data_IF_756249280144
#
_entry.id   IF_756249280144
#
_cell.length_a   1.000
_cell.length_b   1.000
_cell.length_c   1.000
_cell.angle_alpha   90.00
_cell.angle_beta   90.00
_cell.angle_gamma   90.00
#
_symmetry.space_group_name_H-M   'P 1'
#
loop_
_entity.id
_entity.type
_entity.pdbx_description
1 polymer ?
#
# COMPACT_ATOMS: atom_id res chain seq x y z
N UNK A 1 26.16 -10.52 -2.95
CA UNK A 1 25.06 -9.94 -2.07
C UNK A 1 24.78 -8.74 -2.71
N UNK A 2 23.43 -8.44 -3.06
CA UNK A 2 22.64 -7.07 -4.11
C UNK A 2 22.45 -6.55 -3.20
N UNK A 3 23.29 -5.89 -2.76
CA UNK A 3 22.63 -3.88 -1.85
C UNK A 3 21.86 -3.35 -3.06
N UNK A 4 20.80 -3.15 -2.13
CA UNK A 4 19.61 -2.33 -3.40
C UNK A 4 19.28 -0.85 -2.50
N UNK A 5 18.84 0.35 -3.00
CA UNK A 5 18.40 1.01 -2.32
C UNK A 5 16.90 1.42 -2.88
N UNK A 6 16.02 1.60 -1.86
CA UNK A 6 14.82 2.23 -2.65
C UNK A 6 14.77 3.66 -3.24
N UNK A 7 13.81 4.00 -3.68
CA UNK A 7 13.85 5.40 -4.58
C UNK A 7 12.66 5.90 -3.48
N UNK A 8 12.79 7.29 -3.38
CA UNK A 8 11.77 8.19 -2.80
C UNK A 8 10.30 7.71 -3.42
N UNK A 9 9.77 7.53 -4.78
CA UNK A 9 8.41 7.44 -5.02
C UNK A 9 8.14 5.49 -4.00
N UNK A 10 9.22 5.04 -4.29
CA UNK A 10 9.03 3.41 -3.90
C UNK A 10 8.75 3.49 -2.43
N UNK A 11 9.59 4.41 -1.53
CA UNK A 11 9.19 4.67 -0.35
C UNK A 11 7.81 4.81 0.22
N UNK A 12 7.09 5.90 -0.62
CA UNK A 12 6.23 6.69 -0.64
C UNK A 12 4.85 5.38 -0.94
N UNK A 13 5.59 4.55 -2.00
CA UNK A 13 4.58 3.33 -2.24
C UNK A 13 4.64 2.41 -0.88
N UNK A 14 5.57 2.11 -0.46
CA UNK A 14 5.67 1.14 0.68
C UNK A 14 4.71 1.89 2.09
N UNK A 15 4.90 3.07 2.22
CA UNK A 15 3.85 3.90 2.71
C UNK A 15 2.57 3.84 2.85
N UNK A 16 1.87 3.97 1.60
CA UNK A 16 0.51 3.20 1.33
C UNK A 16 0.43 2.62 1.92
N UNK A 17 1.39 0.98 1.12
CA UNK A 17 0.92 0.09 1.80
C UNK A 17 0.63 -0.43 2.80
N UNK A 18 0.92 0.15 3.82
CA UNK A 18 1.31 0.21 5.15
C UNK A 18 0.08 0.56 5.85
N UNK A 19 -0.68 1.42 5.16
CA UNK A 19 -2.23 1.89 5.47
C UNK A 19 -2.94 0.80 4.90
N UNK A 20 -3.11 -0.33 4.29
CA UNK A 20 -3.60 -1.11 3.69
C UNK A 20 -3.11 -2.36 4.91
N UNK A 21 -1.74 -2.55 4.96
CA UNK A 21 -1.70 -3.90 6.28
C UNK A 21 -0.10 -3.25 6.46
N UNK A 22 -0.10 -3.37 8.00
CA UNK A 22 1.45 -3.12 8.30
C UNK A 22 2.07 -4.36 8.18
N UNK A 23 1.90 -5.72 7.49
CA UNK A 23 2.88 -6.29 7.70
C UNK A 23 2.39 -6.55 5.85
N UNK A 24 4.28 -7.17 5.38
CA UNK A 24 3.97 -7.25 3.97
C UNK A 24 5.00 -8.54 3.43
N UNK A 25 5.09 -9.21 2.61
CA UNK A 25 6.11 -10.35 2.20
C UNK A 25 5.91 -10.09 1.04
N UNK A 26 7.87 -9.75 0.80
CA UNK A 26 8.34 -9.70 -0.35
C UNK A 26 8.91 -10.98 -1.06
N UNK A 27 8.36 -11.42 -2.12
CA UNK A 27 8.71 -12.17 -2.62
C UNK A 27 9.55 -11.92 -4.28
N UNK A 28 10.59 -12.97 -4.67
CA UNK A 28 11.20 -12.98 -5.58
C UNK A 28 10.63 -12.24 -6.63
N UNK A 29 11.13 -11.43 -7.98
CA UNK A 29 11.10 -10.48 -8.44
C UNK A 29 10.59 -9.04 -8.26
N UNK A 30 10.17 -8.13 -9.02
CA UNK A 30 9.97 -6.93 -9.14
C UNK A 30 8.76 -6.82 -8.78
N UNK A 31 7.84 -7.29 -8.59
CA UNK A 31 6.44 -6.97 -8.06
C UNK A 31 6.12 -7.40 -6.51
N UNK A 32 5.54 -5.96 -5.79
CA UNK A 32 5.34 -5.86 -4.41
C UNK A 32 3.45 -5.93 -4.19
N UNK A 33 2.92 -6.22 -3.77
CA UNK A 33 1.77 -6.23 -3.29
C UNK A 33 1.20 -6.57 -1.95
N UNK A 34 0.37 -6.06 -1.34
CA UNK A 34 -0.16 -6.01 0.06
C UNK A 34 -1.90 -6.45 0.21
N UNK A 35 -2.18 -6.95 0.66
CA UNK A 35 -4.12 -6.93 1.31
C UNK A 35 -3.93 -6.70 2.37
N UNK A 36 -5.23 -5.93 2.88
CA UNK A 36 -6.05 -5.86 4.07
C UNK A 36 -6.08 -7.24 4.88
N UNK A 37 -6.24 -7.24 5.93
CA UNK A 37 -6.56 -8.10 7.13
C UNK A 37 -8.07 -8.84 6.56
N UNK A 38 -8.99 -7.64 6.25
CA UNK A 38 -9.92 -8.46 5.80
C UNK A 38 -10.51 -8.92 4.25
N UNK A 39 -9.06 -9.04 3.72
CA UNK A 39 -9.17 -9.09 2.44
C UNK A 39 -9.99 -8.29 1.37
N UNK A 40 -10.45 -7.16 1.21
CA UNK A 40 -11.37 -6.27 0.60
C UNK A 40 -10.23 -5.26 0.08
N UNK A 41 -9.33 -4.99 0.30
CA UNK A 41 -8.51 -4.16 -0.56
C UNK A 41 -7.17 -4.59 -0.80
N UNK A 42 -6.60 -4.83 -1.97
CA UNK A 42 -5.52 -5.13 -2.49
C UNK A 42 -4.84 -3.91 -3.49
N UNK A 43 -3.35 -3.29 -3.29
CA UNK A 43 -2.74 -2.73 -3.65
C UNK A 43 -1.05 -3.81 -4.18
N UNK A 44 -0.77 -3.46 -5.38
CA UNK A 44 0.23 -4.03 -6.32
C UNK A 44 0.66 -3.02 -7.03
N UNK A 45 2.64 -2.89 -6.80
CA UNK A 45 3.29 -2.27 -7.77
C UNK A 45 4.49 -2.88 -8.15
N UNK A 46 4.84 -2.71 -9.07
CA UNK A 46 6.09 -2.94 -9.98
C UNK A 46 7.56 -1.96 -9.74
N UNK A 47 8.44 -2.76 -9.15
CA UNK A 47 9.55 -1.91 -9.04
C UNK A 47 10.38 -2.24 -9.59
N UNK A 48 10.48 -1.26 -10.87
CA UNK A 48 11.08 -1.80 -11.87
C UNK A 48 12.46 -2.11 -11.91
N UNK A 49 13.22 -0.97 -11.26
CA UNK A 49 14.64 -1.02 -10.77
C UNK A 49 14.95 -1.68 -9.79
N UNK A 50 14.35 -2.68 -9.01
CA UNK A 50 14.36 -3.73 -8.11
C UNK A 50 14.11 -4.34 -7.94
N UNK A 51 15.03 -6.19 -7.76
CA UNK A 51 14.46 -6.99 -8.14
C UNK A 51 14.88 -8.06 -6.71
N UNK A 52 13.59 -8.55 -5.86
CA UNK A 52 14.07 -9.22 -4.73
C UNK A 52 14.35 -10.47 -5.15
N UNK A 53 15.52 -11.21 -4.93
CA UNK A 53 15.78 -12.25 -5.10
C UNK A 53 15.45 -13.76 -4.22
N UNK A 54 14.90 -13.05 -3.12
CA UNK A 54 14.08 -14.55 -2.20
C UNK A 54 12.63 -13.63 -1.39
N UNK A 55 11.98 -14.47 -0.42
CA UNK A 55 10.72 -14.02 0.06
C UNK A 55 11.23 -13.55 1.69
N UNK A 56 11.01 -12.74 1.67
CA UNK A 56 11.06 -11.30 3.38
C UNK A 56 10.05 -10.97 3.38
N UNK A 57 9.45 -12.00 4.89
CA UNK A 57 8.24 -11.45 5.20
C UNK A 57 8.46 -10.84 6.23
N UNK A 58 8.23 -9.83 6.20
CA UNK A 58 7.92 -8.02 7.16
C UNK A 58 6.82 -7.83 8.17
N UNK A 59 6.79 -8.41 9.15
CA UNK A 59 5.91 -8.36 9.90
C UNK A 59 4.98 -6.64 10.36
N UNK A 60 6.15 -5.76 10.83
CA UNK A 60 5.65 -4.66 10.61
C UNK A 60 6.53 -3.94 9.70
N UNK A 61 6.05 -3.81 8.82
CA UNK A 61 7.13 -2.28 8.08
C UNK A 61 7.14 -1.26 8.20
N UNK A 62 5.96 -0.81 9.28
CA UNK A 62 6.14 1.18 9.81
C UNK A 62 7.56 0.34 10.18
N UNK A 63 8.05 0.19 11.30
CA UNK A 63 9.60 -0.44 12.20
C UNK A 63 10.69 -0.05 10.86
N UNK A 64 10.59 -1.05 9.84
CA UNK A 64 11.54 -0.96 8.78
C UNK A 64 11.33 0.02 8.03
N UNK A 65 10.47 0.94 7.84
CA UNK A 65 10.61 2.37 7.29
C UNK A 65 11.19 3.30 8.50
N UNK A 66 10.50 3.07 9.54
CA UNK A 66 11.00 3.89 10.64
C UNK A 66 13.00 4.39 10.28
N UNK A 67 13.52 2.86 10.44
CA UNK A 67 14.45 2.38 10.73
C UNK A 67 15.38 2.95 9.26
N UNK A 68 14.85 3.01 8.09
CA UNK A 68 15.49 3.57 7.01
C UNK A 68 15.34 5.09 7.34
N UNK A 69 14.40 5.86 7.55
CA UNK A 69 14.12 7.27 7.97
C UNK A 69 15.22 7.76 9.13
N UNK A 70 15.29 6.85 10.17
CA UNK A 70 16.28 7.03 11.04
C UNK A 70 17.59 7.27 10.74
N UNK A 71 17.84 6.75 10.03
CA UNK A 71 19.43 6.72 9.11
C UNK A 71 19.51 7.77 8.19
N UNK A 72 18.31 7.96 7.50
CA UNK A 72 18.88 8.92 6.18
C UNK A 72 19.00 10.35 6.99
N UNK A 73 18.42 10.29 8.19
CA UNK A 73 17.95 12.03 9.15
C UNK A 73 18.78 12.61 8.93
N UNK A 74 18.77 13.91 8.32
CA UNK A 74 19.72 15.03 8.17
C UNK A 74 20.99 14.81 7.02
N UNK A 75 20.15 14.28 5.60
CA UNK A 75 21.18 13.21 4.81
C UNK A 75 19.54 13.38 3.65
N UNK A 76 20.37 13.59 2.39
CA UNK A 76 19.55 13.37 1.57
C UNK A 76 19.62 11.53 0.63
N UNK A 77 20.43 11.38 1.43
CA UNK A 77 20.76 9.86 0.89
C UNK A 77 20.25 8.92 1.59
N UNK A 78 19.45 8.18 0.69
CA UNK A 78 18.73 6.56 1.34
C UNK A 78 19.96 6.01 1.63
N UNK A 79 19.59 4.87 2.84
CA UNK A 79 20.31 3.97 3.05
C UNK A 79 20.66 2.77 1.99
N UNK A 80 21.41 2.00 2.20
CA UNK A 80 21.67 0.95 1.22
C UNK A 80 20.57 -0.78 1.97
N UNK A 81 20.24 -1.20 1.23
CA UNK A 81 18.86 -2.15 1.86
C UNK A 81 19.47 -3.69 1.62
N UNK A 82 19.51 -4.73 2.41
CA UNK A 82 20.17 -5.86 2.11
C UNK A 82 19.45 -6.82 2.22
N UNK A 83 18.73 -7.13 1.65
CA UNK A 83 17.73 -8.87 2.07
C UNK A 83 18.72 -10.04 1.94
N UNK A 84 18.87 -10.40 3.31
CA UNK A 84 19.50 -11.72 3.56
C UNK A 84 18.56 -12.78 3.77
N UNK A 85 18.85 -14.07 4.55
CA UNK A 85 17.90 -15.49 4.48
C UNK A 85 16.97 -14.95 5.76
N UNK A 86 18.09 -14.36 6.69
CA UNK A 86 17.09 -14.24 8.03
C UNK A 86 16.49 -12.92 8.18
N UNK A 87 17.02 -11.86 7.88
CA UNK A 87 16.92 -10.35 7.82
C UNK A 87 17.30 -9.79 7.30
N UNK A 88 16.66 -7.99 7.15
CA UNK A 88 17.20 -7.22 6.47
C UNK A 88 17.84 -6.52 6.99
N UNK A 89 19.45 -5.96 6.47
CA UNK A 89 20.07 -5.24 6.76
C UNK A 89 20.19 -3.64 6.04
N UNK A 90 19.84 -2.91 6.86
CA UNK A 90 19.85 -1.67 6.28
C UNK A 90 20.73 -0.79 6.94
N UNK A 91 22.09 -0.10 6.09
CA UNK A 91 22.94 0.28 6.81
C UNK A 91 23.39 1.67 5.55
N UNK A 92 24.33 2.47 6.36
CA UNK A 92 24.14 3.75 5.98
C UNK A 92 25.68 4.72 6.44
N UNK A 93 26.53 4.60 5.74
CA UNK A 93 27.90 5.62 6.29
C UNK A 93 28.37 4.13 7.19
N UNK A 94 28.90 4.23 8.52
CA UNK A 94 29.09 3.34 9.47
C UNK A 94 28.15 3.01 10.74
N UNK A 95 26.76 3.21 10.15
CA UNK A 95 25.56 2.60 10.69
C UNK A 95 25.03 1.82 10.23
N UNK A 96 24.47 0.63 11.07
CA UNK A 96 23.88 -0.82 10.15
C UNK A 96 22.74 -1.24 11.57
N UNK A 97 22.01 -1.93 10.87
CA UNK A 97 21.02 -2.29 11.64
C UNK A 97 20.32 -3.13 11.21
N UNK A 98 19.79 -4.58 11.58
CA UNK A 98 18.99 -5.56 11.19
C UNK A 98 17.48 -5.29 11.44
N UNK A 99 16.84 -5.77 10.73
CA UNK A 99 15.43 -6.65 11.07
C UNK A 99 15.24 -7.29 11.09
N UNK A 100 15.04 -8.41 11.47
CA UNK A 100 15.11 -9.90 11.53
C UNK A 100 13.18 -10.41 11.12
N UNK A 101 13.52 -11.05 9.89
CA UNK A 101 11.82 -11.96 9.86
C UNK A 101 10.98 -12.34 10.78
N UNK A 102 9.88 -12.28 10.76
CA UNK A 102 8.47 -13.39 11.11
C UNK A 102 8.26 -14.28 10.68
N UNK A 103 7.66 -15.22 10.58
CA UNK A 103 7.19 -16.42 10.25
C UNK A 103 6.55 -16.33 9.37
N UNK A 104 6.54 -16.70 8.08
CA UNK A 104 5.85 -16.68 7.07
C UNK A 104 4.01 -16.41 7.21
N UNK A 105 3.64 -17.51 7.97
CA UNK A 105 2.31 -18.25 8.36
C UNK A 105 1.38 -16.82 8.95
N UNK A 106 2.54 -15.48 9.62
CA UNK A 106 2.04 -14.67 10.42
C UNK A 106 1.55 -13.43 9.40
N UNK A 107 2.34 -13.58 8.34
CA UNK A 107 1.96 -12.35 7.09
C UNK A 107 0.82 -13.05 6.04
N UNK A 108 -0.19 -12.07 5.94
CA UNK A 108 -1.31 -11.89 5.02
C UNK A 108 -0.94 -11.28 3.95
N UNK A 109 -0.84 -12.66 2.85
CA UNK A 109 -0.16 -11.88 1.48
C UNK A 109 -1.45 -12.07 0.20
N UNK A 110 -1.37 -11.33 -0.64
CA UNK A 110 -2.43 -11.07 -1.52
C UNK A 110 -2.22 -12.88 -2.43
N UNK A 111 -3.70 -13.19 -3.08
CA UNK A 111 -3.61 -14.55 -4.17
C UNK A 111 -2.19 -14.39 -5.15
N UNK A 112 -1.85 -15.12 -5.44
CA UNK A 112 -0.93 -14.84 -6.85
C UNK A 112 -1.28 -14.70 -8.15
N UNK A 113 -2.93 -15.29 -8.18
CA UNK A 113 -3.32 -14.90 -9.03
C UNK A 113 -5.22 -14.15 -8.81
N UNK A 114 -5.21 -12.86 -9.44
CA UNK A 114 -6.07 -12.47 -9.03
C UNK A 114 -7.57 -12.83 -10.21
N UNK A 115 -8.17 -14.15 -10.13
CA UNK A 115 -9.10 -14.40 -11.09
C UNK A 115 -10.05 -12.98 -11.91
N UNK A 116 -9.73 -13.07 -12.80
CA UNK A 116 -10.10 -12.04 -14.07
C UNK A 116 -11.41 -11.59 -13.49
N UNK A 117 -11.61 -10.02 -13.09
CA UNK A 117 -12.54 -9.58 -13.03
C UNK A 117 -13.46 -9.44 -14.10
N UNK A 118 -14.90 -9.87 -14.26
CA UNK A 118 -15.17 -10.37 -15.40
C UNK A 118 -15.02 -8.55 -16.41
N UNK A 119 -16.37 -8.59 -17.25
CA UNK A 119 -16.20 -7.69 -17.93
C UNK A 119 -16.70 -6.55 -17.04
N UNK A 120 -15.92 -5.28 -17.14
CA UNK A 120 -16.63 -3.87 -16.19
C UNK A 120 -17.93 -3.79 -16.93
N UNK A 121 -18.57 -3.38 -16.55
CA UNK A 121 -19.81 -2.38 -16.48
C UNK A 121 -19.83 -1.34 -16.95
N UNK A 122 -19.30 -0.63 -16.23
CA UNK A 122 -18.56 0.57 -16.22
C UNK A 122 -17.31 0.78 -15.85
N UNK A 123 -16.69 1.92 -16.64
CA UNK A 123 -15.34 2.38 -15.99
C UNK A 123 -15.31 3.76 -16.20
N UNK A 124 -14.65 4.46 -15.39
CA UNK A 124 -14.34 6.04 -15.33
C UNK A 124 -13.12 6.22 -14.56
N UNK A 125 -12.68 7.69 -14.67
CA UNK A 125 -11.42 8.29 -14.37
C UNK A 125 -12.04 9.17 -13.23
N UNK A 126 -11.63 9.45 -12.31
CA UNK A 126 -12.00 10.43 -11.19
C UNK A 126 -11.03 11.13 -10.83
N UNK A 127 -10.66 12.31 -11.26
CA UNK A 127 -9.36 13.17 -10.53
C UNK A 127 -9.41 13.82 -9.71
N UNK A 128 -8.37 14.18 -8.69
CA UNK A 128 -8.30 14.93 -7.89
C UNK A 128 -9.40 15.56 -7.07
N UNK A 129 -9.38 16.64 -8.13
CA UNK A 129 -10.85 17.35 -7.60
C UNK A 129 -12.11 16.74 -7.25
N UNK A 130 -12.70 15.25 -8.06
CA UNK A 130 -13.60 14.49 -7.86
C UNK A 130 -13.46 13.70 -5.98
N UNK A 131 -12.37 13.17 -5.99
CA UNK A 131 -12.49 12.43 -5.01
C UNK A 131 -12.00 13.85 -3.74
N UNK A 132 -11.13 15.03 -3.81
CA UNK A 132 -11.21 15.61 -2.63
C UNK A 132 -12.78 16.52 -2.38
N UNK A 133 -13.55 16.36 -3.34
CA UNK A 133 -15.22 16.98 -3.13
C UNK A 133 -16.07 15.55 -2.54
N UNK A 134 -15.10 14.46 -2.78
CA UNK A 134 -16.18 13.38 -2.44
C UNK A 134 -15.67 12.96 -0.71
N UNK A 135 -14.72 13.19 -0.45
CA UNK A 135 -14.09 13.27 0.84
C UNK A 135 -14.25 14.58 1.58
N UNK A 136 -14.40 15.73 1.02
CA UNK A 136 -14.88 16.49 1.95
C UNK A 136 -16.47 16.65 2.22
N UNK A 137 -17.14 16.45 1.44
CA UNK A 137 -18.36 15.65 1.62
C UNK A 137 -18.77 14.43 2.52
N UNK A 138 -18.08 13.47 2.68
CA UNK A 138 -18.25 12.75 3.64
C UNK A 138 -17.68 12.86 4.85
N UNK A 139 -16.63 13.42 5.08
CA UNK A 139 -16.33 14.03 6.18
C UNK A 139 -17.08 15.49 6.63
N UNK A 140 -17.57 16.33 6.35
CA UNK A 140 -18.37 17.64 6.02
C UNK A 140 -19.39 16.76 6.72
N UNK A 141 -20.37 16.19 6.68
CA UNK A 141 -21.43 15.52 6.68
C UNK A 141 -21.45 14.51 7.46
N UNK A 142 -20.48 13.70 7.94
CA UNK A 142 -19.91 12.57 8.45
C UNK A 142 -20.99 11.35 8.09
N UNK A 143 -20.60 10.99 6.61
CA UNK A 143 -21.89 10.51 5.79
C UNK A 143 -20.32 9.01 5.62
N UNK A 144 -20.64 7.77 6.22
CA UNK A 144 -19.72 6.36 5.38
C UNK A 144 -19.68 6.11 4.83
N UNK A 145 -20.65 6.28 3.42
CA UNK A 145 -21.06 5.47 2.19
C UNK A 145 -20.74 6.46 1.41
N UNK A 146 -19.87 5.79 0.29
CA UNK A 146 -19.25 6.20 -0.94
C UNK A 146 -20.65 5.05 -2.03
N UNK A 147 -21.60 5.41 -2.94
CA UNK A 147 -22.09 4.89 -3.71
C UNK A 147 -21.92 5.34 -4.85
N UNK A 148 -22.11 4.55 -6.23
CA UNK A 148 -21.37 4.80 -7.32
C UNK A 148 -23.17 4.36 -8.40
N UNK A 149 -23.96 4.95 -8.69
CA UNK A 149 -24.97 4.72 -9.49
C UNK A 149 -25.23 5.33 -10.66
N UNK A 150 -25.36 4.30 -11.74
CA UNK A 150 -25.53 5.17 -13.32
C UNK A 150 -26.78 5.41 -13.44
N UNK A 151 -26.90 6.37 -13.90
CA UNK A 151 -28.34 6.64 -14.21
C UNK A 151 -28.28 7.58 -15.57
N UNK A 152 -29.28 7.21 -16.61
CA UNK A 152 -29.18 7.92 -17.62
C UNK A 152 -28.04 8.38 -18.52
N UNK A 153 -26.94 7.02 -18.80
CA UNK A 153 -25.91 6.79 -19.19
C UNK A 153 -24.84 8.16 -18.45
N UNK A 154 -25.35 8.49 -17.40
CA UNK A 154 -24.00 9.07 -16.53
C UNK A 154 -24.01 8.30 -15.21
N UNK A 155 -22.71 8.30 -14.46
CA UNK A 155 -22.00 7.75 -13.62
C UNK A 155 -22.07 9.07 -12.58
N UNK A 156 -23.19 8.79 -11.29
CA UNK A 156 -23.08 9.25 -9.84
C UNK A 156 -22.20 9.03 -8.77
N UNK A 157 -21.37 10.07 -8.16
CA UNK A 157 -21.15 9.84 -6.98
C UNK A 157 -21.65 10.18 -6.37
N UNK A 158 -22.16 9.39 -5.28
CA UNK A 158 -23.38 9.65 -4.08
C UNK A 158 -22.36 9.53 -3.07
N UNK A 159 -22.32 10.18 -1.73
CA UNK A 159 -22.15 10.09 -0.12
C UNK A 159 -23.59 10.30 0.52
N UNK A 160 -23.49 9.15 1.51
CA UNK A 160 -25.09 9.27 2.35
C UNK A 160 -24.66 8.19 3.57
N UNK A 161 -25.24 8.00 4.41
CA UNK A 161 -25.84 6.83 5.07
C UNK A 161 -26.68 5.91 4.97
N UNK A 162 -26.46 4.78 4.38
CA UNK A 162 -27.28 3.53 4.06
C UNK A 162 -27.92 3.21 5.19
N UNK A 163 -27.41 3.30 6.35
CA UNK A 163 -28.47 3.02 7.74
C UNK A 163 -29.17 4.04 8.48
N UNK A 164 -29.25 5.45 7.58
CA UNK A 164 -30.39 6.26 7.96
C UNK A 164 -30.78 7.25 7.22
N UNK A 165 -32.26 6.21 6.89
CA UNK A 165 -32.85 7.02 5.82
C UNK A 165 -32.83 8.30 5.05
N UNK A 166 -32.64 9.14 6.67
CA UNK A 166 -33.14 10.49 7.14
C UNK A 166 -31.76 11.44 6.20
N UNK A 167 -30.31 10.91 7.12
CA UNK A 167 -29.67 11.21 6.48
C UNK A 167 -29.21 11.74 4.89
N UNK A 168 -28.93 13.77 5.09
CA UNK A 168 -28.70 14.44 3.92
C UNK A 168 -27.75 13.41 3.16
N UNK A 169 -27.96 13.73 1.60
CA UNK A 169 -27.49 12.99 0.86
C UNK A 169 -26.80 14.34 -0.33
N UNK A 170 -25.47 14.24 -0.87
CA UNK A 170 -24.84 14.47 -1.74
C UNK A 170 -24.21 13.68 -3.08
#
# INVERSE_FOLDING_TARGET
MTCMKFTEPQLEILGLFMNINPSIMFKPGQKVSTISNNKNILGSCTFKDIEFQRTAPIYDLGNMMKTIKVLSRNTTSIPDVDFNDKHVDISMNNSRMKYYYADESMITVPPDIINSIGELSVSTELTNEHLYQIFAAASGYQLPDLCFQGKNGVLHAIVTDKRNTTANTL
#
